data_IF_705418234034
#
_entry.id   IF_705418234034
#
_cell.length_a   1.000
_cell.length_b   1.000
_cell.length_c   1.000
_cell.angle_alpha   90.00
_cell.angle_beta   90.00
_cell.angle_gamma   90.00
#
_symmetry.space_group_name_H-M   'P 1'
#
loop_
_entity.id
_entity.type
_entity.pdbx_description
1 polymer ?
#
# COMPACT_ATOMS: atom_id res chain seq x y z
N UNK A 1 1.16 -10.98 -27.21
CA UNK A 1 1.03 -10.63 -26.01
C UNK A 1 -0.18 -10.24 -25.32
N UNK A 2 -1.17 -11.06 -24.56
CA UNK A 2 -2.01 -9.95 -24.16
C UNK A 2 -1.71 -10.25 -22.81
N UNK A 3 -1.39 -9.04 -22.30
CA UNK A 3 -1.43 -8.72 -21.43
C UNK A 3 -2.58 -8.81 -20.37
N UNK A 4 -2.50 -9.75 -19.39
CA UNK A 4 -4.07 -10.08 -19.03
C UNK A 4 -3.81 -9.12 -17.34
N UNK A 5 -4.67 -8.43 -17.86
CA UNK A 5 -5.64 -7.37 -16.69
C UNK A 5 -5.40 -8.54 -15.34
N UNK A 6 -4.13 -7.96 -14.48
CA UNK A 6 -4.20 -8.88 -13.12
C UNK A 6 -5.19 -7.74 -11.83
N UNK A 7 -6.22 -7.93 -11.70
CA UNK A 7 -7.26 -7.31 -11.21
C UNK A 7 -6.56 -7.40 -9.75
N UNK A 8 -5.59 -8.73 -9.57
CA UNK A 8 -5.11 -8.59 -8.17
C UNK A 8 -4.09 -7.98 -7.65
N UNK A 9 -2.77 -7.82 -9.06
CA UNK A 9 -1.64 -6.71 -8.70
C UNK A 9 -2.42 -5.18 -9.18
N UNK A 10 -3.57 -4.69 -9.30
CA UNK A 10 -4.24 -3.30 -9.75
C UNK A 10 -4.56 -3.10 -8.44
N UNK A 11 -5.01 -4.20 -7.20
CA UNK A 11 -6.10 -3.98 -6.31
C UNK A 11 -4.97 -3.56 -4.84
N UNK A 12 -3.73 -4.17 -5.69
CA UNK A 12 -2.28 -4.30 -3.97
C UNK A 12 -1.90 -2.74 -4.44
N UNK A 13 -1.79 -2.54 -5.78
CA UNK A 13 -1.06 -1.37 -6.01
C UNK A 13 -1.83 -0.38 -5.23
N UNK A 14 -3.28 -0.04 -5.97
CA UNK A 14 -4.44 0.97 -5.28
C UNK A 14 -4.41 0.86 -3.75
N UNK A 15 -4.37 0.22 -3.05
CA UNK A 15 -4.41 0.17 -1.94
C UNK A 15 -3.11 0.68 -1.24
N UNK A 16 -1.95 0.60 -2.04
CA UNK A 16 -0.19 0.80 -0.92
C UNK A 16 -1.08 2.34 -1.63
N UNK A 17 -1.29 2.90 -2.96
CA UNK A 17 -1.59 4.28 -3.26
C UNK A 17 -2.45 4.78 -2.26
N UNK A 18 -3.49 4.52 -1.76
CA UNK A 18 -4.42 4.77 -0.78
C UNK A 18 -3.78 4.67 0.48
N UNK A 19 -3.03 3.73 0.91
CA UNK A 19 -2.51 3.85 2.09
C UNK A 19 -1.16 5.50 2.09
N UNK A 20 -0.65 5.29 0.84
CA UNK A 20 0.62 6.74 0.98
C UNK A 20 -0.35 8.20 0.86
N UNK A 21 -1.62 8.30 0.35
CA UNK A 21 -2.37 9.22 0.13
C UNK A 21 -2.82 9.41 1.58
N UNK A 22 -3.72 8.38 2.16
CA UNK A 22 -3.80 8.85 3.97
C UNK A 22 -2.74 9.23 4.46
N UNK A 23 -1.54 8.55 4.52
CA UNK A 23 -0.14 8.98 5.12
C UNK A 23 0.02 10.52 5.19
N UNK A 24 0.44 10.58 3.74
CA UNK A 24 0.12 12.28 3.34
C UNK A 24 -0.97 13.50 4.06
N UNK A 25 -2.25 12.86 4.10
CA UNK A 25 -2.87 13.92 4.59
C UNK A 25 -3.23 13.89 6.08
N UNK A 26 -2.65 12.84 6.79
CA UNK A 26 -2.18 12.87 8.21
C UNK A 26 -0.87 13.60 8.38
N UNK A 27 0.22 14.27 7.08
CA UNK A 27 1.13 15.09 7.47
C UNK A 27 2.30 14.06 8.29
N UNK A 28 2.49 13.16 8.01
CA UNK A 28 3.12 11.86 8.21
C UNK A 28 4.64 11.70 7.44
N UNK A 29 5.67 11.36 7.93
CA UNK A 29 6.97 11.61 7.35
C UNK A 29 6.69 9.75 7.13
N UNK A 30 7.54 10.15 5.93
CA UNK A 30 7.26 7.92 5.47
C UNK A 30 7.75 7.50 5.96
N UNK A 31 9.34 7.60 7.10
CA UNK A 31 9.93 6.32 7.94
C UNK A 31 9.06 6.93 9.24
N UNK A 32 8.56 7.72 9.63
CA UNK A 32 7.44 8.32 11.11
C UNK A 32 6.15 6.82 10.72
N UNK A 33 5.63 7.30 9.43
CA UNK A 33 4.31 6.41 9.17
C UNK A 33 4.89 4.45 9.25
N UNK A 34 6.44 4.50 8.12
CA UNK A 34 6.60 3.08 8.89
C UNK A 34 7.19 2.42 10.29
N UNK A 35 7.55 3.08 11.14
CA UNK A 35 8.00 2.87 12.71
C UNK A 35 6.88 2.60 13.47
N UNK A 36 5.55 2.96 12.79
CA UNK A 36 4.25 2.93 13.20
C UNK A 36 3.90 1.37 13.64
N UNK A 37 4.38 1.54 11.64
CA UNK A 37 3.53 0.01 11.04
C UNK A 37 4.22 -0.97 11.79
N UNK A 38 5.88 -0.86 11.42
CA UNK A 38 6.56 -2.04 11.85
C UNK A 38 7.47 -1.58 13.36
N UNK A 39 6.53 -1.95 14.81
CA UNK A 39 7.77 -1.10 16.06
C UNK A 39 8.80 -2.32 16.50
N UNK A 40 8.70 -3.49 15.70
CA UNK A 40 9.77 -4.29 15.99
C UNK A 40 10.80 -4.10 15.60
N UNK A 41 11.09 -3.47 14.39
CA UNK A 41 11.84 -3.11 12.97
C UNK A 41 12.73 -2.32 13.34
N UNK A 42 14.01 -2.07 13.15
CA UNK A 42 14.87 -0.95 13.03
C UNK A 42 14.34 0.41 11.95
N UNK A 43 14.21 1.45 12.58
CA UNK A 43 13.68 2.54 11.88
C UNK A 43 14.29 2.48 10.09
N UNK A 44 15.32 1.98 9.65
CA UNK A 44 15.85 1.68 8.83
C UNK A 44 15.24 0.21 8.00
N UNK A 45 14.99 -0.44 8.70
CA UNK A 45 14.47 -1.92 8.18
C UNK A 45 13.23 -0.74 7.56
N UNK A 46 12.43 -0.94 8.64
CA UNK A 46 10.71 -0.36 8.71
C UNK A 46 10.73 0.59 7.06
N UNK A 47 11.49 1.58 7.24
CA UNK A 47 11.55 2.68 5.92
C UNK A 47 11.51 1.93 4.60
N UNK A 48 13.00 0.69 4.54
CA UNK A 48 13.36 0.00 3.42
C UNK A 48 12.08 -1.05 2.74
N UNK A 49 11.62 -1.54 3.61
CA UNK A 49 10.05 -1.96 3.67
C UNK A 49 8.74 -1.17 3.18
N UNK A 50 8.57 0.04 3.60
CA UNK A 50 7.58 0.54 3.01
C UNK A 50 8.18 1.45 1.67
N UNK A 51 9.32 1.93 1.71
CA UNK A 51 9.99 2.18 0.35
C UNK A 51 9.83 1.16 -0.44
N UNK A 52 10.21 -0.23 -0.53
CA UNK A 52 9.99 -1.58 -1.48
C UNK A 52 8.65 -1.73 -1.67
N UNK A 53 7.61 -1.72 -0.98
CA UNK A 53 6.29 -1.85 -1.22
C UNK A 53 5.45 -0.51 -2.30
N UNK A 54 6.01 0.56 -2.17
CA UNK A 54 5.34 1.82 -2.90
C UNK A 54 6.06 1.98 -4.18
N UNK A 55 7.94 1.83 -4.52
CA UNK A 55 8.14 1.67 -5.64
C UNK A 55 7.81 0.55 -6.24
N UNK A 56 7.10 -0.47 -6.11
CA UNK A 56 6.92 -1.41 -6.74
C UNK A 56 5.42 -1.14 -7.32
N UNK A 57 4.94 -0.12 -6.74
CA UNK A 57 3.27 0.33 -6.90
C UNK A 57 3.76 1.15 -8.37
N UNK A 58 4.67 1.95 -8.32
CA UNK A 58 4.73 3.36 -9.05
C UNK A 58 5.62 2.57 -10.06
N UNK A 59 6.88 1.88 -10.27
CA UNK A 59 6.85 1.79 -11.96
C UNK A 59 7.18 0.28 -12.49
N UNK A 60 7.06 -0.91 -11.97
CA UNK A 60 7.56 -2.40 -12.36
C UNK A 60 6.58 -3.38 -12.75
N UNK A 61 4.89 -3.07 -12.84
CA UNK A 61 4.19 -3.81 -13.40
C UNK A 61 4.16 -5.54 -12.42
N UNK A 62 5.41 -5.39 -11.15
CA UNK A 62 5.34 -6.36 -9.94
C UNK A 62 4.20 -6.22 -9.07
N UNK A 63 4.05 -7.25 -8.51
CA UNK A 63 3.37 -7.71 -7.12
C UNK A 63 3.98 -6.78 -6.22
N UNK A 64 3.13 -5.92 -6.05
CA UNK A 64 3.60 -5.12 -4.40
C UNK A 64 4.17 -6.25 -3.14
N UNK A 65 3.31 -7.38 -2.96
CA UNK A 65 3.68 -8.50 -2.04
C UNK A 65 3.35 -8.26 -0.73
N UNK A 66 1.93 -7.33 -1.09
CA UNK A 66 1.15 -7.00 0.22
C UNK A 66 0.96 -7.87 1.44
N UNK A 67 1.39 -8.58 2.55
CA UNK A 67 0.97 -9.32 3.58
C UNK A 67 -0.61 -8.88 3.99
N UNK A 68 -1.29 -9.93 4.17
CA UNK A 68 -2.70 -8.84 4.57
C UNK A 68 -2.28 -8.94 6.81
N UNK A 69 -1.33 -9.18 7.09
CA UNK A 69 -0.75 -8.76 7.91
C UNK A 69 -0.41 -7.20 7.97
N UNK A 70 0.43 -6.95 7.02
CA UNK A 70 1.15 -5.77 7.03
C UNK A 70 -0.12 -4.81 6.49
N UNK A 71 -1.10 -4.97 6.02
CA UNK A 71 -2.29 -4.20 5.53
C UNK A 71 -3.14 -4.05 6.71
N UNK A 72 -3.43 -4.97 7.92
CA UNK A 72 -3.86 -4.72 9.03
C UNK A 72 -3.45 -3.56 9.68
N UNK A 73 -1.86 -4.02 10.02
CA UNK A 73 -0.80 -3.34 10.69
C UNK A 73 -1.08 -1.54 10.19
N UNK A 74 -0.86 -1.29 9.12
CA UNK A 74 -1.11 -0.25 8.21
C UNK A 74 -2.66 0.65 8.71
N UNK A 75 -3.77 -0.11 8.23
CA UNK A 75 -5.20 0.17 9.09
C UNK A 75 -5.09 0.52 10.49
N UNK A 76 -4.84 -0.34 11.56
CA UNK A 76 -4.41 0.32 12.98
C UNK A 76 -4.03 1.19 12.83
N UNK A 77 -2.60 1.57 12.23
CA UNK A 77 -2.05 2.70 11.97
C UNK A 77 -2.80 4.59 11.61
N UNK A 78 -3.64 4.15 10.34
CA UNK A 78 -4.26 5.03 10.14
C UNK A 78 -5.37 5.24 10.92
N UNK A 79 -5.93 4.16 11.71
CA UNK A 79 -7.18 4.40 12.71
C UNK A 79 -8.66 3.94 11.55
N UNK A 80 -8.59 3.05 10.65
CA UNK A 80 -9.43 2.80 9.83
C UNK A 80 -9.50 1.32 9.54
N UNK A 81 -10.91 1.06 9.06
CA UNK A 81 -10.99 -0.53 9.08
C UNK A 81 -10.21 -1.35 8.18
N UNK A 82 -9.37 -2.14 8.00
CA UNK A 82 -8.88 -3.15 6.96
C UNK A 82 -10.36 -2.98 5.93
N UNK A 83 -11.22 -3.43 6.17
CA UNK A 83 -12.11 -3.96 5.09
C UNK A 83 -12.70 -2.44 4.31
N UNK A 84 -12.94 -1.38 4.87
CA UNK A 84 -13.31 0.15 4.77
C UNK A 84 -12.21 0.08 3.39
N UNK A 85 -10.63 0.32 3.73
CA UNK A 85 -9.58 0.35 2.82
C UNK A 85 -9.74 -0.37 1.58
N UNK A 86 -9.86 -1.80 1.87
CA UNK A 86 -10.27 -2.60 0.86
C UNK A 86 -11.58 -2.58 0.03
N UNK A 87 -12.45 -2.29 0.59
CA UNK A 87 -13.53 -1.54 -0.52
C UNK A 87 -13.27 -0.83 -1.42
N UNK A 88 -12.71 0.80 -0.78
CA UNK A 88 -12.14 2.49 -1.23
C UNK A 88 -10.94 1.76 -2.25
N UNK A 89 -9.78 0.42 -2.15
CA UNK A 89 -9.04 0.15 -3.21
C UNK A 89 -9.69 -0.77 -4.32
N UNK A 90 -10.56 -1.42 -4.03
CA UNK A 90 -11.03 -2.12 -4.97
C UNK A 90 -11.65 -1.36 -5.96
N UNK A 91 -12.31 -0.44 -5.80
CA UNK A 91 -13.18 0.67 -6.67
C UNK A 91 -12.23 1.35 -7.24
N UNK A 92 -11.27 1.90 -6.93
CA UNK A 92 -10.21 2.83 -7.45
C UNK A 92 -9.57 1.59 -8.30
N UNK A 93 -9.26 0.71 -8.38
CA UNK A 93 -8.73 -0.20 -9.11
C UNK A 93 -9.33 -0.68 -9.82
N UNK A 94 -10.67 -0.53 -10.77
CA UNK A 94 -11.83 -0.91 -11.33
C UNK A 94 -11.61 0.52 -12.25
N UNK A 95 -11.43 2.00 -11.75
CA UNK A 95 -11.02 3.01 -13.03
C UNK A 95 -9.69 3.19 -12.79
N UNK A 96 -8.72 2.51 -12.68
CA UNK A 96 -7.24 2.58 -13.10
C UNK A 96 -7.02 2.48 -14.58
N UNK A 97 -6.99 2.78 -15.83
CA UNK A 97 -7.04 2.68 -17.19
C UNK A 97 -5.61 1.28 -17.18
N UNK A 98 -5.71 0.48 -18.11
CA UNK A 98 -4.62 -0.39 -18.01
C UNK A 98 -3.83 0.19 -19.03
N UNK A 99 -2.45 0.73 -18.46
CA UNK A 99 -1.35 1.30 -19.16
C UNK A 99 -0.37 0.37 -19.88
#
# INVERSE_FOLDING_TARGET
MTTEYNFATALERAFVELVAGRVKAKGWKKGEFAAKVWPNDTPKAAAARWTAMRSKASNTGKPQGVLISDAQLMADVLGEDLSYLMAVAKEQARTQPEE
#
